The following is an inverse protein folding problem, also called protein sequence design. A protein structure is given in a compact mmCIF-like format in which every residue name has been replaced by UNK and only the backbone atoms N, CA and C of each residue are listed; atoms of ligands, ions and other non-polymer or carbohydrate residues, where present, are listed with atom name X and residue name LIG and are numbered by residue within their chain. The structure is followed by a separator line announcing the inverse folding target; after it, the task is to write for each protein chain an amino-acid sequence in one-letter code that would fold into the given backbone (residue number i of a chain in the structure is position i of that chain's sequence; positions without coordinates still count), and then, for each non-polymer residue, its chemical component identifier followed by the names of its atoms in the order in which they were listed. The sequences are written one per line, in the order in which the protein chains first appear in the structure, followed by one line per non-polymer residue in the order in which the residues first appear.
data_IF_743201798209
#
_entry.id   IF_743201798209
#
_cell.length_a   1.000
_cell.length_b   1.000
_cell.length_c   1.000
_cell.angle_alpha   90.00
_cell.angle_beta   90.00
_cell.angle_gamma   90.00
#
_symmetry.space_group_name_H-M   'P 1'
#
loop_
_entity.id
_entity.type
_entity.pdbx_description
1 polymer ?
#
# COMPACT_ATOMS: atom_id res chain seq x y z
N UNK A 1 26.48 -12.45 6.42
CA UNK A 1 24.96 -12.59 6.44
C UNK A 1 24.10 -11.97 5.49
N UNK A 2 23.06 -12.81 5.25
CA UNK A 2 22.13 -12.72 4.38
C UNK A 2 21.43 -11.28 4.80
N UNK A 3 21.19 -10.62 4.44
CA UNK A 3 20.54 -8.96 4.56
C UNK A 3 18.79 -9.96 4.69
N UNK A 4 18.16 -9.24 6.07
CA UNK A 4 16.70 -9.75 6.23
C UNK A 4 16.22 -9.37 4.85
N UNK A 5 16.07 -8.66 4.21
CA UNK A 5 15.21 -8.60 3.08
C UNK A 5 15.77 -9.92 2.46
N UNK A 6 16.90 -10.23 1.75
CA UNK A 6 17.29 -11.81 0.77
C UNK A 6 16.58 -12.68 1.97
N UNK A 7 16.51 -13.18 2.90
CA UNK A 7 15.54 -13.98 4.08
C UNK A 7 14.73 -14.22 3.56
N UNK A 8 14.03 -12.96 3.90
CA UNK A 8 12.11 -12.71 3.40
C UNK A 8 11.90 -13.46 2.53
N UNK A 9 12.39 -12.65 1.12
CA UNK A 9 12.82 -12.76 -0.38
C UNK A 9 12.92 -14.72 -0.11
N UNK A 10 13.93 -15.22 0.14
CA UNK A 10 14.08 -16.44 0.46
C UNK A 10 12.66 -17.25 0.89
N UNK A 11 12.55 -17.26 2.24
CA UNK A 11 11.27 -17.96 2.82
C UNK A 11 9.56 -17.74 1.71
N UNK A 12 9.79 -16.97 1.18
CA UNK A 12 7.86 -16.69 0.07
C UNK A 12 8.59 -17.18 -1.13
N UNK A 13 9.75 -17.57 -1.75
CA UNK A 13 9.76 -18.25 -3.19
C UNK A 13 10.05 -19.51 -2.50
N UNK A 14 10.28 -20.54 -1.66
CA UNK A 14 10.71 -21.62 -0.79
C UNK A 14 8.99 -22.07 -0.46
N UNK A 15 8.68 -21.18 0.10
CA UNK A 15 6.75 -21.72 0.23
C UNK A 15 6.26 -21.88 -0.57
N UNK A 16 6.16 -20.81 -2.17
CA UNK A 16 5.54 -20.87 -3.13
C UNK A 16 5.98 -21.96 -4.29
N UNK A 17 7.04 -22.30 -4.08
CA UNK A 17 7.96 -23.56 -5.19
C UNK A 17 7.51 -24.47 -4.76
N UNK A 18 7.34 -24.75 -3.31
CA UNK A 18 7.21 -26.13 -2.45
C UNK A 18 5.96 -25.92 -2.61
N UNK A 19 4.81 -25.36 -3.10
CA UNK A 19 3.11 -25.38 -2.91
C UNK A 19 3.15 -25.41 -4.36
N UNK A 20 3.56 -25.42 -5.35
CA UNK A 20 3.47 -25.35 -6.69
C UNK A 20 4.60 -26.81 -7.08
N UNK A 21 5.66 -26.66 -6.66
CA UNK A 21 6.34 -28.12 -7.13
C UNK A 21 5.86 -29.47 -6.46
N UNK A 22 4.72 -29.56 -6.11
CA UNK A 22 3.77 -30.87 -5.97
C UNK A 22 3.19 -30.88 -7.11
N UNK A 23 3.11 -30.30 -8.18
CA UNK A 23 2.54 -30.04 -9.85
C UNK A 23 3.67 -30.56 -10.06
N UNK A 24 3.67 -31.87 -10.32
CA UNK A 24 4.72 -32.79 -10.89
C UNK A 24 4.04 -32.50 -12.63
N UNK A 25 4.40 -31.40 -13.39
CA UNK A 25 3.91 -31.49 -14.62
C UNK A 25 4.60 -30.61 -15.67
N UNK A 26 4.93 -31.10 -16.56
CA UNK A 26 5.39 -30.62 -17.88
C UNK A 26 5.28 -29.45 -18.44
N UNK A 27 3.98 -28.33 -17.58
CA UNK A 27 3.61 -27.30 -17.79
C UNK A 27 3.98 -26.35 -17.08
N UNK A 28 3.81 -25.04 -16.98
CA UNK A 28 3.92 -23.77 -16.61
C UNK A 28 3.14 -23.64 -15.44
N UNK A 29 3.24 -23.21 -14.26
CA UNK A 29 2.18 -23.27 -12.99
C UNK A 29 1.22 -22.07 -13.39
N UNK A 30 -0.12 -22.23 -12.57
CA UNK A 30 -1.33 -21.48 -13.27
C UNK A 30 -1.52 -21.31 -11.94
N UNK A 31 -1.45 -19.81 -11.25
CA UNK A 31 -1.64 -18.77 -10.25
C UNK A 31 -2.98 -18.41 -10.40
N UNK A 32 -3.88 -18.36 -9.17
CA UNK A 32 -5.29 -17.38 -9.53
C UNK A 32 -4.61 -15.89 -8.26
N UNK A 33 -4.17 -14.82 -8.49
CA UNK A 33 -4.00 -13.93 -7.99
C UNK A 33 -5.37 -13.39 -7.38
N UNK A 34 -5.95 -13.12 -6.33
CA UNK A 34 -7.04 -13.04 -5.40
C UNK A 34 -6.18 -11.57 -4.55
N UNK A 35 -6.55 -10.21 -5.36
CA UNK A 35 -5.98 -9.09 -5.11
C UNK A 35 -6.85 -7.92 -5.87
N UNK A 36 -6.54 -6.62 -5.53
CA UNK A 36 -7.07 -5.44 -6.95
C UNK A 36 -8.53 -5.03 -6.00
N UNK A 37 -8.55 -4.48 -4.22
CA UNK A 37 -9.46 -4.60 -4.17
C UNK A 37 -10.91 -2.92 -4.36
N UNK A 38 -9.66 -2.05 -4.76
CA UNK A 38 -10.57 -1.08 -4.96
C UNK A 38 -9.44 -0.03 -6.03
N UNK A 39 -10.15 1.16 -6.49
CA UNK A 39 -9.56 2.23 -7.52
C UNK A 39 -9.67 3.56 -7.56
N UNK A 40 -9.93 3.86 -6.08
CA UNK A 40 -9.89 5.22 -5.38
C UNK A 40 -8.74 5.21 -4.71
N UNK A 41 -8.15 4.94 -4.26
CA UNK A 41 -6.56 4.70 -3.53
C UNK A 41 -5.61 4.56 -4.32
N UNK A 42 -4.39 5.11 -4.46
CA UNK A 42 -3.59 4.31 -5.25
C UNK A 42 -2.50 3.69 -4.61
N UNK A 43 -2.88 3.34 -2.89
CA UNK A 43 -1.80 2.76 -2.41
C UNK A 43 -2.37 1.17 -2.22
N UNK A 44 -3.71 1.49 -1.70
CA UNK A 44 -4.70 -0.04 -2.15
C UNK A 44 -5.02 -0.47 -3.33
N UNK A 45 -4.63 0.22 -4.57
CA UNK A 45 -4.08 -0.18 -6.24
C UNK A 45 -2.76 -0.86 -5.86
N UNK A 46 -1.63 -0.32 -5.53
CA UNK A 46 -0.33 -0.90 -5.13
C UNK A 46 -0.08 -2.13 -4.56
N UNK A 47 -1.12 -2.71 -3.91
CA UNK A 47 -0.71 -3.93 -3.62
C UNK A 47 -0.85 -5.22 -5.14
N UNK A 48 -1.38 -5.08 -5.89
CA UNK A 48 -2.03 -5.97 -7.19
C UNK A 48 -0.49 -5.77 -7.90
N UNK A 49 0.04 -4.40 -8.34
CA UNK A 49 1.43 -4.65 -9.56
C UNK A 49 2.44 -4.96 -8.48
N UNK A 50 2.86 -4.86 -6.97
CA UNK A 50 3.51 -5.14 -6.15
C UNK A 50 3.50 -6.67 -6.21
N UNK A 51 2.36 -7.59 -5.99
CA UNK A 51 1.97 -9.03 -6.59
C UNK A 51 2.85 -9.68 -7.02
N UNK A 52 2.45 -8.56 -8.69
CA UNK A 52 2.62 -9.75 -9.74
C UNK A 52 3.91 -9.43 -10.09
N UNK A 53 4.65 -8.60 -9.30
CA UNK A 53 6.54 -8.10 -9.81
C UNK A 53 7.31 -8.96 -8.81
N UNK A 54 6.33 -9.70 -7.63
CA UNK A 54 7.01 -10.80 -7.09
C UNK A 54 6.77 -11.77 -8.09
N UNK A 55 5.76 -12.31 -8.19
CA UNK A 55 5.42 -13.25 -9.01
C UNK A 55 6.03 -13.41 -10.78
N UNK A 56 6.45 -12.44 -11.12
CA UNK A 56 7.15 -12.19 -12.11
C UNK A 56 8.63 -12.21 -12.26
N UNK A 57 9.15 -11.86 -10.75
CA UNK A 57 10.65 -11.86 -10.33
C UNK A 57 10.92 -13.03 -9.91
N UNK A 58 9.90 -13.73 -9.41
CA UNK A 58 9.88 -15.65 -8.89
C UNK A 58 9.97 -16.36 -9.19
N UNK A 59 8.56 -16.48 -9.97
CA UNK A 59 8.33 -17.70 -11.14
C UNK A 59 7.66 -16.72 -12.59
N UNK A 60 8.91 -16.71 -12.79
CA UNK A 60 8.57 -16.12 -14.49
C UNK A 60 8.07 -16.84 -15.70
N UNK A 61 8.18 -18.05 -15.06
CA UNK A 61 7.23 -19.27 -15.82
C UNK A 61 5.64 -19.73 -15.46
N UNK A 62 5.18 -18.72 -14.24
CA UNK A 62 3.56 -18.68 -14.01
C UNK A 62 2.95 -18.24 -14.80
N UNK A 63 1.68 -18.74 -15.13
CA UNK A 63 0.39 -17.98 -15.78
C UNK A 63 -0.12 -17.15 -14.56
N UNK A 64 -0.20 -15.70 -14.59
CA UNK A 64 -0.91 -15.43 -13.84
C UNK A 64 -2.80 -14.90 -14.00
N UNK A 65 -3.66 -15.50 -12.99
CA UNK A 65 -4.83 -14.89 -13.76
C UNK A 65 -5.61 -14.05 -12.56
N UNK A 66 -5.48 -12.83 -12.75
CA UNK A 66 -6.05 -11.76 -11.81
C UNK A 66 -7.75 -12.18 -11.36
N UNK A 67 -8.21 -12.20 -9.83
CA UNK A 67 -9.35 -12.46 -9.89
C UNK A 67 -9.97 -10.89 -8.96
N UNK A 68 -10.19 -10.41 -9.52
CA UNK A 68 -10.07 -8.41 -8.58
C UNK A 68 -11.40 -8.01 -7.48
N UNK A 69 -11.46 -7.46 -6.90
CA UNK A 69 -12.94 -6.91 -6.77
C UNK A 69 -13.34 -6.02 -7.54
N UNK A 70 -12.27 -4.97 -7.98
CA UNK A 70 -12.54 -3.84 -8.84
C UNK A 70 -11.02 -3.37 -9.77
N UNK A 71 -11.38 -2.97 -10.89
CA UNK A 71 -10.23 -2.57 -11.76
C UNK A 71 -10.83 -1.85 -12.65
N UNK A 72 -11.42 -0.98 -12.77
CA UNK A 72 -11.98 0.13 -13.15
C UNK A 72 -11.36 1.25 -13.19
N UNK A 73 -11.86 2.11 -13.90
CA UNK A 73 -11.29 4.17 -13.63
C UNK A 73 -9.48 3.99 -14.28
N UNK A 74 -9.29 2.99 -15.30
CA UNK A 74 -8.16 3.02 -15.76
C UNK A 74 -7.27 2.05 -14.90
N UNK A 75 -7.36 1.34 -13.98
CA UNK A 75 -6.71 0.55 -13.42
C UNK A 75 -6.28 -1.28 -14.32
N UNK A 76 -7.24 -1.30 -14.84
CA UNK A 76 -7.21 -2.71 -15.67
C UNK A 76 -5.88 -2.15 -16.67
N UNK A 77 -6.15 -1.31 -17.49
CA UNK A 77 -5.47 -0.49 -18.55
C UNK A 77 -3.89 -0.25 -17.99
N UNK A 78 -3.90 0.31 -16.86
CA UNK A 78 -2.28 0.46 -15.95
C UNK A 78 -1.85 -0.96 -15.95
N UNK A 79 -2.75 -1.87 -15.25
CA UNK A 79 -1.91 -3.18 -15.08
C UNK A 79 -1.70 -3.86 -16.36
N UNK A 80 -2.04 -3.78 -17.21
CA UNK A 80 -2.13 -4.59 -18.55
C UNK A 80 -0.99 -4.10 -19.37
N UNK A 81 -0.87 -2.80 -19.12
CA UNK A 81 0.66 -1.95 -19.48
C UNK A 81 1.54 -2.52 -19.23
N UNK A 82 1.92 -3.02 -18.05
CA UNK A 82 2.89 -3.21 -17.46
C UNK A 82 3.24 -4.98 -16.84
N UNK A 83 2.18 -5.85 -17.18
CA UNK A 83 1.87 -7.12 -17.44
C UNK A 83 1.16 -7.58 -18.44
N UNK A 84 1.76 -7.98 -19.90
CA UNK A 84 0.69 -7.64 -20.93
C UNK A 84 0.00 -9.14 -20.73
N UNK A 85 0.78 -10.42 -19.96
CA UNK A 85 0.86 -11.71 -20.40
C UNK A 85 -0.62 -12.10 -19.29
N UNK A 86 -0.73 -10.99 -18.46
CA UNK A 86 -2.09 -10.94 -17.26
C UNK A 86 -3.19 -10.92 -17.97
N UNK A 87 -4.16 -12.25 -17.04
CA UNK A 87 -5.12 -12.91 -17.53
C UNK A 87 -5.91 -12.13 -16.66
N UNK A 88 -7.64 -11.67 -16.88
CA UNK A 88 -8.42 -10.88 -16.00
C UNK A 88 -9.89 -12.12 -16.16
N UNK A 89 -10.18 -12.31 -15.43
CA UNK A 89 -11.60 -12.53 -14.88
C UNK A 89 -12.24 -11.03 -14.24
N UNK A 90 -13.44 -11.51 -14.25
CA UNK A 90 -14.93 -10.97 -13.82
C UNK A 90 -14.86 -10.97 -11.96
N UNK A 91 -14.94 -9.91 -11.34
CA UNK A 91 -15.33 -9.72 -10.08
C UNK A 91 -16.04 -11.36 -9.38
N UNK A 92 -17.01 -11.82 -10.51
CA UNK A 92 -17.69 -13.40 -9.87
C UNK A 92 -18.00 -14.16 -11.03
N UNK A 93 -16.75 -14.82 -10.81
CA UNK A 93 -16.30 -15.62 -11.93
C UNK A 93 -16.92 -16.79 -11.32
N UNK A 94 -17.11 -17.90 -12.31
CA UNK A 94 -17.47 -19.66 -12.27
C UNK A 94 -15.84 -20.19 -11.50
N UNK A 95 -16.84 -20.36 -10.27
CA UNK A 95 -15.36 -20.40 -9.22
C UNK A 95 -14.61 -22.10 -9.83
N UNK A 96 -15.78 -23.29 -10.15
CA UNK A 96 -15.88 -24.38 -10.26
C UNK A 96 -14.37 -24.27 -11.75
N UNK A 97 -14.46 -23.62 -12.30
CA UNK A 97 -14.00 -22.98 -13.81
C UNK A 97 -12.28 -23.08 -13.74
N UNK A 98 -12.41 -21.91 -12.99
CA UNK A 98 -11.18 -20.92 -12.00
C UNK A 98 -10.37 -22.04 -11.24
N UNK A 99 -11.32 -22.93 -10.38
CA UNK A 99 -10.78 -24.21 -9.88
C UNK A 99 -10.07 -24.94 -10.78
N UNK A 100 -10.89 -25.63 -11.91
CA UNK A 100 -9.77 -26.58 -12.36
C UNK A 100 -9.12 -26.49 -13.60
N UNK A 101 -8.89 -25.30 -13.79
CA UNK A 101 -7.99 -24.51 -14.67
C UNK A 101 -6.58 -23.67 -14.08
N UNK A 102 -6.54 -23.71 -12.98
CA UNK A 102 -5.24 -23.39 -12.23
C UNK A 102 -5.21 -24.33 -11.16
N UNK A 103 -3.97 -23.82 -10.55
CA UNK A 103 -3.00 -25.24 -9.61
C UNK A 103 -2.84 -24.34 -8.28
N UNK A 104 -3.03 -23.13 -8.07
CA UNK A 104 -2.95 -22.66 -6.95
C UNK A 104 -3.39 -20.68 -6.79
N UNK A 105 -4.06 -20.76 -5.46
CA UNK A 105 -4.57 -19.00 -5.74
C UNK A 105 -3.97 -19.06 -4.21
N UNK A 106 -3.36 -17.50 -4.66
CA UNK A 106 -2.63 -16.63 -3.90
C UNK A 106 -3.44 -15.39 -3.61
N UNK A 107 -3.84 -15.35 -1.94
CA UNK A 107 -4.15 -14.16 -1.30
C UNK A 107 -3.27 -12.33 -1.48
N UNK A 108 -3.23 -11.99 -1.97
CA UNK A 108 -2.61 -11.11 -1.89
C UNK A 108 -2.42 -10.18 -0.70
N UNK A 109 -1.87 -8.81 -0.65
CA UNK A 109 -1.73 -8.04 0.52
C UNK A 109 -2.52 -7.24 0.85
N UNK A 110 -2.70 -6.59 1.58
CA UNK A 110 -3.97 -5.61 1.81
C UNK A 110 -4.29 -5.61 3.65
N UNK A 111 -5.16 -4.67 3.83
CA UNK A 111 -5.86 -4.39 5.17
C UNK A 111 -6.12 -5.20 6.07
N UNK A 112 -6.60 -6.85 5.68
CA UNK A 112 -6.98 -8.07 6.29
C UNK A 112 -7.04 -8.95 5.15
N UNK A 113 -7.47 -9.91 5.44
CA UNK A 113 -7.72 -11.12 4.83
C UNK A 113 -9.76 -10.55 3.77
N UNK A 114 -8.90 -9.55 3.14
CA UNK A 114 -10.45 -8.83 1.55
C UNK A 114 -10.80 -10.40 1.25
N UNK A 115 -10.23 -10.80 0.79
CA UNK A 115 -10.88 -12.14 0.10
C UNK A 115 -11.27 -13.26 0.83
N UNK A 116 -11.49 -13.01 1.92
CA UNK A 116 -12.08 -14.36 2.32
C UNK A 116 -12.75 -15.51 2.06
N UNK A 117 -14.02 -14.63 1.86
CA UNK A 117 -15.16 -15.45 1.50
C UNK A 117 -14.43 -16.35 -0.34
N UNK A 118 -13.58 -15.52 -1.06
CA UNK A 118 -13.15 -16.30 -2.23
C UNK A 118 -12.14 -16.79 -1.79
N UNK A 119 -11.58 -17.07 -0.66
CA UNK A 119 -10.73 -18.04 -0.31
C UNK A 119 -11.57 -19.33 -0.14
N UNK A 120 -12.52 -18.57 1.29
CA UNK A 120 -13.60 -20.03 1.43
C UNK A 120 -13.77 -20.49 -0.12
N UNK A 121 -14.43 -20.00 -0.68
CA UNK A 121 -15.02 -20.29 -2.08
C UNK A 121 -14.18 -21.61 -2.90
N UNK A 122 -12.74 -21.34 -2.68
CA UNK A 122 -11.76 -22.04 -3.89
C UNK A 122 -11.26 -23.17 -2.75
N UNK A 123 -11.55 -23.23 -1.60
CA UNK A 123 -11.30 -24.81 -0.51
C UNK A 123 -12.58 -25.19 -0.75
N UNK A 124 -13.79 -25.04 -0.98
CA UNK A 124 -15.22 -25.48 -1.33
C UNK A 124 -14.48 -26.10 -2.39
N UNK A 125 -14.21 -26.39 -3.76
CA UNK A 125 -14.05 -27.24 -4.79
C UNK A 125 -12.50 -28.02 -4.55
N UNK A 126 -12.37 -28.46 -3.20
CA UNK A 126 -11.13 -29.15 -3.41
C UNK A 126 -9.83 -28.86 -2.86
N UNK A 127 -9.02 -29.90 -2.68
CA UNK A 127 -7.35 -29.93 -1.98
C UNK A 127 -6.48 -29.15 -2.65
N UNK A 128 -6.85 -28.28 -4.00
CA UNK A 128 -5.74 -27.28 -4.31
C UNK A 128 -5.12 -26.14 -3.26
N UNK A 129 -3.81 -26.06 -3.33
CA UNK A 129 -3.03 -25.22 -2.24
C UNK A 129 -3.37 -24.14 -2.58
N UNK A 130 -3.30 -22.98 -1.23
CA UNK A 130 -3.83 -21.71 -1.36
C UNK A 130 -2.72 -21.04 -0.22
N UNK A 131 -2.26 -19.39 -0.58
CA UNK A 131 -1.48 -19.23 0.12
C UNK A 131 -1.91 -17.48 0.82
N UNK A 132 -1.41 -17.23 1.56
CA UNK A 132 -1.78 -15.57 2.19
C UNK A 132 -0.74 -14.82 2.15
N UNK A 133 -0.35 -13.06 1.89
CA UNK A 133 0.48 -12.65 1.80
C UNK A 133 0.55 -11.03 2.01
N UNK A 134 0.94 -10.82 3.11
CA UNK A 134 1.08 -9.41 3.32
C UNK A 134 -0.14 -8.51 3.90
N UNK A 135 -0.74 -9.84 5.00
CA UNK A 135 -2.62 -9.13 5.31
C UNK A 135 -1.93 -8.38 7.23
N UNK A 136 -2.73 -7.60 7.13
CA UNK A 136 -2.91 -6.95 8.41
C UNK A 136 -3.75 -7.97 9.29
N UNK A 137 -4.08 -8.38 10.28
CA UNK A 137 -4.73 -9.29 11.35
C UNK A 137 -5.92 -8.36 12.98
N UNK A 138 -6.48 -8.46 12.43
CA UNK A 138 -6.98 -8.12 13.97
C UNK A 138 -7.74 -9.46 14.97
N UNK A 139 -8.24 -9.89 15.83
CA UNK A 139 -8.78 -10.32 16.26
C UNK A 139 -9.39 -11.68 15.98
N UNK A 140 -9.03 -12.71 15.22
CA UNK A 140 -9.50 -13.83 14.16
C UNK A 140 -10.91 -14.15 14.35
N UNK A 141 -11.97 -14.79 13.26
CA UNK A 141 -12.93 -15.74 13.79
C UNK A 141 -12.07 -16.99 13.68
N UNK A 142 -13.43 -17.49 14.28
CA UNK A 142 -13.32 -18.96 14.18
C UNK A 142 -13.44 -19.09 12.66
N UNK A 143 -13.97 -18.58 11.55
CA UNK A 143 -14.26 -19.08 10.22
C UNK A 143 -12.57 -18.53 9.70
N UNK A 144 -12.25 -17.14 10.05
CA UNK A 144 -11.37 -17.20 10.00
C UNK A 144 -9.56 -17.96 10.41
N UNK A 145 -9.65 -18.05 11.67
CA UNK A 145 -8.77 -19.35 11.74
C UNK A 145 -8.51 -20.14 10.69
N UNK A 146 -10.11 -21.04 10.69
CA UNK A 146 -10.22 -22.14 10.24
C UNK A 146 -9.16 -21.66 8.30
N UNK A 147 -9.51 -20.58 7.53
CA UNK A 147 -9.07 -20.69 6.72
C UNK A 147 -7.50 -20.28 6.88
N UNK A 148 -6.85 -19.38 7.72
CA UNK A 148 -5.59 -19.18 7.79
C UNK A 148 -4.75 -20.58 8.18
N UNK A 149 -5.77 -21.25 8.68
CA UNK A 149 -4.49 -22.89 9.12
C UNK A 149 -4.25 -23.70 7.85
N UNK A 150 -5.87 -23.27 7.12
CA UNK A 150 -5.58 -24.21 6.28
C UNK A 150 -4.42 -23.78 4.53
N UNK A 151 -4.31 -22.91 4.85
CA UNK A 151 -3.19 -22.05 4.17
C UNK A 151 -1.87 -23.06 4.08
N UNK A 152 -1.05 -22.97 3.21
CA UNK A 152 0.59 -23.35 2.77
C UNK A 152 1.33 -22.30 3.44
N UNK A 153 0.69 -20.87 3.33
CA UNK A 153 1.59 -19.92 4.35
C UNK A 153 0.71 -18.85 4.47
N UNK A 154 1.03 -17.83 5.57
CA UNK A 154 0.41 -17.34 5.88
C UNK A 154 1.62 -15.75 5.92
N UNK A 155 2.37 -14.80 5.47
CA UNK A 155 2.54 -14.00 5.86
C UNK A 155 1.66 -12.29 6.10
N UNK A 156 2.29 -11.76 7.49
CA UNK A 156 1.61 -10.81 8.04
C UNK A 156 2.66 -9.77 8.20
N UNK A 157 1.74 -8.34 7.55
CA UNK A 157 2.89 -7.41 6.83
C UNK A 157 3.37 -6.63 8.47
N UNK A 158 2.98 -6.83 9.61
CA UNK A 158 3.46 -6.57 10.76
C UNK A 158 3.42 -7.34 11.52
N UNK A 159 4.44 -7.37 12.88
CA UNK A 159 4.59 -8.20 14.14
C UNK A 159 3.39 -8.31 14.51
N UNK A 160 2.77 -7.11 15.33
CA UNK A 160 1.78 -7.31 15.74
C UNK A 160 0.11 -8.20 15.21
N UNK A 161 -0.17 -8.17 14.35
CA UNK A 161 -0.71 -9.19 13.39
C UNK A 161 -0.28 -10.51 13.57
N UNK A 162 0.60 -10.70 13.47
CA UNK A 162 1.55 -12.01 13.64
C UNK A 162 1.14 -12.93 14.63
N UNK A 163 1.83 -11.65 15.76
CA UNK A 163 1.61 -12.38 17.37
C UNK A 163 -0.60 -12.61 17.28
N UNK A 164 -0.91 -11.78 16.96
CA UNK A 164 -2.65 -11.84 17.24
C UNK A 164 -2.95 -13.47 16.38
N UNK A 165 -2.94 -13.17 14.90
CA UNK A 165 -3.25 -14.54 14.97
C UNK A 165 -2.81 -15.54 15.73
N UNK A 166 -1.23 -15.42 16.02
CA UNK A 166 -0.70 -17.09 16.72
C UNK A 166 -1.72 -16.79 18.23
N UNK A 167 -1.76 -15.81 18.59
CA UNK A 167 -2.85 -15.64 20.00
C UNK A 167 -4.35 -15.93 19.67
N UNK A 168 -4.81 -16.27 18.70
CA UNK A 168 -5.92 -16.55 18.10
C UNK A 168 -6.42 -17.96 17.84
N UNK A 169 -4.50 -18.70 17.76
CA UNK A 169 -5.23 -20.07 17.12
C UNK A 169 -5.32 -19.99 15.75
N UNK A 170 -4.30 -19.73 15.03
CA UNK A 170 -4.14 -20.21 13.43
C UNK A 170 -2.85 -21.12 13.76
N UNK A 171 -2.69 -21.76 12.67
CA UNK A 171 -1.95 -22.97 12.97
C UNK A 171 -1.76 -23.15 11.55
N UNK A 172 -0.60 -22.49 10.48
CA UNK A 172 -0.29 -22.48 9.62
C UNK A 172 0.98 -23.27 9.18
N UNK A 173 1.19 -24.28 8.54
CA UNK A 173 2.65 -24.35 8.38
C UNK A 173 3.72 -23.56 8.57
N UNK A 174 3.49 -22.13 7.79
CA UNK A 174 4.99 -21.19 7.37
C UNK A 174 3.73 -20.31 7.92
N UNK A 175 3.72 -19.49 9.22
CA UNK A 175 3.35 -18.19 9.39
C UNK A 175 4.60 -17.09 10.16
N UNK A 176 5.05 -16.47 9.34
CA UNK A 176 5.74 -14.84 9.46
C UNK A 176 5.62 -13.96 8.97
N UNK A 177 6.36 -13.18 9.67
CA UNK A 177 6.06 -11.53 9.11
C UNK A 177 6.82 -11.79 7.76
N UNK A 178 6.01 -10.88 6.88
CA UNK A 178 6.45 -10.75 5.35
C UNK A 178 5.74 -9.48 5.13
N UNK A 179 6.51 -8.42 4.96
CA UNK A 179 6.08 -7.23 4.14
C UNK A 179 5.24 -7.15 3.08
N UNK A 180 4.10 -5.57 3.10
CA UNK A 180 3.31 -5.54 2.09
C UNK A 180 4.15 -5.56 0.85
N UNK A 181 2.91 -6.42 -0.04
CA UNK A 181 3.04 -6.06 -1.44
C UNK A 181 3.66 -5.04 -1.90
N UNK A 182 3.21 -3.83 -1.43
CA UNK A 182 3.13 -2.58 -2.22
C UNK A 182 4.79 -1.92 -2.08
N UNK A 183 5.52 -3.04 -1.47
CA UNK A 183 7.28 -2.49 -1.66
C UNK A 183 7.57 -2.89 -2.61
N UNK A 184 7.33 -4.02 -3.70
CA UNK A 184 7.79 -4.37 -4.87
C UNK A 184 6.70 -3.57 -5.90
N UNK A 185 6.20 -2.73 -5.95
CA UNK A 185 5.25 -1.89 -6.85
C UNK A 185 6.77 -1.47 -7.92
N UNK A 186 6.11 -1.40 -9.10
CA UNK A 186 7.57 -0.77 -10.03
C UNK A 186 6.67 -0.13 -11.31
N UNK A 187 5.78 -0.08 -11.25
CA UNK A 187 4.73 0.80 -12.24
C UNK A 187 5.02 2.21 -12.77
N UNK A 188 5.56 2.40 -13.67
CA UNK A 188 5.90 3.39 -14.42
C UNK A 188 5.22 4.42 -15.26
N UNK A 189 4.69 5.87 -15.30
CA UNK A 189 4.19 6.60 -16.47
C UNK A 189 4.86 7.67 -16.53
N UNK A 190 6.07 7.53 -17.21
CA UNK A 190 7.27 8.53 -17.00
C UNK A 190 6.69 9.50 -18.15
N UNK A 191 6.28 9.41 -18.82
CA UNK A 191 5.76 10.75 -20.03
C UNK A 191 4.90 11.63 -19.02
N UNK A 192 3.68 10.68 -18.52
CA UNK A 192 2.24 11.75 -17.59
C UNK A 192 3.51 13.00 -16.65
N UNK A 193 4.43 11.80 -15.75
CA UNK A 193 5.16 12.65 -14.28
C UNK A 193 5.67 13.71 -15.06
N UNK A 194 6.57 13.42 -16.09
CA UNK A 194 7.42 14.41 -16.88
C UNK A 194 7.10 15.59 -16.94
N UNK A 195 5.80 15.48 -18.08
CA UNK A 195 4.85 16.73 -18.14
C UNK A 195 4.41 17.28 -16.97
N UNK A 196 3.58 16.56 -15.73
CA UNK A 196 3.27 17.10 -14.89
C UNK A 196 4.89 18.01 -14.00
N UNK A 197 5.46 17.42 -14.36
CA UNK A 197 6.73 18.22 -12.65
C UNK A 197 7.43 19.14 -14.10
N UNK A 198 7.54 19.27 -15.40
CA UNK A 198 7.93 20.27 -16.15
C UNK A 198 6.71 21.59 -16.19
N UNK A 199 5.57 21.07 -16.11
CA UNK A 199 4.93 22.15 -16.08
C UNK A 199 4.38 23.05 -14.82
N UNK A 200 4.82 22.37 -13.78
CA UNK A 200 5.00 22.73 -12.25
C UNK A 200 6.64 23.55 -11.40
N UNK A 201 7.48 23.10 -12.72
CA UNK A 201 8.84 23.02 -11.97
C UNK A 201 9.10 22.73 -11.44
N UNK A 202 8.82 21.63 -11.05
CA UNK A 202 9.15 20.64 -9.94
C UNK A 202 10.79 19.81 -10.24
N UNK A 203 11.35 19.81 -10.32
CA UNK A 203 12.74 19.19 -10.49
C UNK A 203 13.15 18.21 -9.87
N UNK A 204 14.17 17.17 -10.50
CA UNK A 204 14.43 15.78 -9.92
C UNK A 204 15.67 16.22 -8.36
N UNK A 205 15.18 15.61 -7.81
CA UNK A 205 15.92 15.70 -6.24
C UNK A 205 16.13 17.39 -5.87
N UNK A 206 14.81 17.41 -5.99
CA UNK A 206 14.49 19.38 -5.49
C UNK A 206 13.39 19.99 -5.35
N UNK A 207 12.71 18.61 -4.44
CA UNK A 207 11.07 18.68 -3.73
C UNK A 207 10.55 17.26 -3.14
N UNK A 208 10.32 17.94 -2.36
CA UNK A 208 9.04 16.60 -1.23
C UNK A 208 8.17 16.55 -1.82
N UNK A 209 7.48 15.72 -1.04
CA UNK A 209 5.74 15.24 -1.44
C UNK A 209 5.54 15.19 -0.23
N UNK A 210 4.19 15.54 -0.18
CA UNK A 210 3.02 15.53 1.75
C UNK A 210 2.17 15.57 1.31
N UNK A 211 1.36 14.43 1.92
CA UNK A 211 0.34 13.77 1.80
C UNK A 211 -0.07 14.35 3.33
N UNK A 212 -1.55 14.51 3.07
CA UNK A 212 -2.61 14.65 4.12
C UNK A 212 -3.52 13.91 4.39
N UNK A 213 -3.95 13.53 5.40
CA UNK A 213 -5.28 12.21 5.24
C UNK A 213 -5.87 12.30 6.44
N UNK A 214 -7.51 11.98 6.54
CA UNK A 214 -8.36 12.07 7.17
C UNK A 214 -8.68 10.87 8.31
N UNK A 215 -8.34 11.42 9.49
CA UNK A 215 -8.36 9.45 10.51
C UNK A 215 -8.94 8.53 9.69
N UNK A 216 -10.17 8.78 9.45
CA UNK A 216 -10.80 7.95 8.55
C UNK A 216 -11.29 8.48 7.09
N UNK A 217 -10.69 7.72 6.44
CA UNK A 217 -11.32 7.96 4.77
C UNK A 217 -12.86 7.93 4.93
N UNK A 218 -13.44 9.19 4.14
CA UNK A 218 -14.53 9.68 3.93
C UNK A 218 -15.34 8.70 2.61
N UNK A 219 -14.96 7.77 2.51
CA UNK A 219 -15.59 6.67 1.55
C UNK A 219 -16.68 7.36 0.70
N UNK A 220 -17.89 7.79 1.55
CA UNK A 220 -19.35 7.99 1.11
C UNK A 220 -18.92 9.26 0.03
N UNK A 221 -17.73 10.06 -0.25
CA UNK A 221 -17.79 11.44 -0.67
C UNK A 221 -16.93 11.06 -2.16
N UNK A 222 -16.18 9.20 -2.45
CA UNK A 222 -15.48 8.74 -3.52
C UNK A 222 -16.00 7.44 -4.12
N UNK A 223 -16.76 6.68 -3.21
CA UNK A 223 -17.16 5.27 -3.47
C UNK A 223 -18.83 5.22 -3.52
N UNK A 224 -19.83 5.32 -4.33
CA UNK A 224 -20.84 5.16 -5.10
C UNK A 224 -21.16 3.85 -4.23
N UNK A 225 -22.69 3.82 -3.27
CA UNK A 225 -23.39 2.85 -2.41
C UNK A 225 -22.79 3.09 -1.13
N UNK A 226 -21.56 3.86 -0.89
CA UNK A 226 -21.04 4.11 0.75
C UNK A 226 -22.25 4.58 1.49
N UNK A 227 -22.70 4.61 2.54
CA UNK A 227 -23.52 5.14 3.54
C UNK A 227 -22.84 6.44 4.33
N UNK A 228 -23.13 7.27 4.38
CA UNK A 228 -22.74 8.45 5.41
C UNK A 228 -22.48 7.93 6.82
N UNK A 229 -21.48 8.27 7.73
CA UNK A 229 -21.05 8.19 8.87
C UNK A 229 -20.20 9.36 9.53
N UNK A 230 -21.31 9.88 10.49
CA UNK A 230 -21.75 10.87 11.16
C UNK A 230 -20.76 10.68 12.42
N UNK A 231 -20.36 9.56 13.17
CA UNK A 231 -18.85 9.37 13.90
C UNK A 231 -17.67 9.82 13.03
N UNK A 232 -17.20 9.19 11.95
CA UNK A 232 -16.17 9.19 11.45
C UNK A 232 -16.36 10.88 10.96
N UNK A 233 -17.05 11.03 10.41
CA UNK A 233 -17.48 12.45 10.08
C UNK A 233 -16.98 13.36 11.51
N UNK A 234 -17.70 13.82 11.91
CA UNK A 234 -17.06 14.29 14.22
C UNK A 234 -15.89 14.48 13.58
N UNK A 235 -15.17 12.70 14.06
CA UNK A 235 -13.72 12.58 14.80
C UNK A 235 -13.17 13.25 13.88
N UNK A 236 -13.22 13.17 12.32
CA UNK A 236 -12.27 13.92 11.18
C UNK A 236 -12.51 15.21 11.52
N UNK A 237 -13.36 15.72 11.59
CA UNK A 237 -13.39 17.54 11.87
C UNK A 237 -12.61 17.84 13.03
N UNK A 238 -12.81 17.21 14.17
CA UNK A 238 -12.11 17.26 15.70
C UNK A 238 -10.61 17.21 15.27
N UNK A 239 -10.14 16.51 14.90
CA UNK A 239 -8.64 15.84 14.74
C UNK A 239 -8.14 16.63 13.16
N UNK A 240 -8.13 16.92 12.53
CA UNK A 240 -8.10 17.45 11.36
C UNK A 240 -7.07 18.78 11.14
N UNK A 241 -7.14 19.86 11.88
CA UNK A 241 -5.94 20.40 12.39
C UNK A 241 -4.92 20.17 13.26
N UNK A 242 -5.27 19.30 14.31
CA UNK A 242 -3.89 18.84 14.97
C UNK A 242 -3.29 17.91 14.22
N UNK A 243 -4.06 17.03 13.01
CA UNK A 243 -3.08 15.85 12.57
C UNK A 243 -2.41 16.63 11.31
N UNK A 244 -2.76 17.89 11.22
CA UNK A 244 -2.07 18.81 9.84
C UNK A 244 -0.86 19.54 10.36
N UNK A 245 -1.41 20.13 11.51
CA UNK A 245 0.01 21.34 12.09
C UNK A 245 1.08 20.87 12.31
N UNK A 246 1.51 20.04 12.11
CA UNK A 246 3.21 19.59 12.40
C UNK A 246 3.84 19.10 10.33
N UNK A 247 2.75 18.92 10.05
CA UNK A 247 2.79 18.82 8.25
C UNK A 247 3.05 19.77 7.65
N UNK A 248 2.64 21.19 8.16
CA UNK A 248 1.90 22.18 7.77
C UNK A 248 3.53 23.11 8.24
N UNK A 249 4.12 23.04 9.25
CA UNK A 249 4.65 23.44 9.95
C UNK A 249 6.49 23.25 9.36
N UNK A 250 6.43 21.76 9.24
CA UNK A 250 7.38 20.90 7.99
C UNK A 250 7.07 21.63 6.88
N UNK A 251 6.25 21.98 5.90
CA UNK A 251 6.34 22.79 4.94
C UNK A 251 6.73 24.12 5.03
N UNK A 252 7.19 24.60 5.70
CA UNK A 252 6.98 25.86 6.03
C UNK A 252 8.85 25.68 6.57
N UNK A 253 9.46 24.94 7.29
CA UNK A 253 10.46 25.03 7.48
C UNK A 253 11.42 24.58 6.49
N UNK A 254 10.74 23.67 5.35
CA UNK A 254 11.50 22.77 4.48
C UNK A 254 11.83 24.32 3.28
N UNK A 255 10.78 24.72 3.21
CA UNK A 255 10.80 26.05 1.90
C UNK A 255 11.50 27.17 2.65
N UNK A 256 11.69 27.35 3.64
CA UNK A 256 12.70 28.58 4.67
C UNK A 256 13.81 28.52 4.97
N UNK A 257 14.10 27.01 5.24
CA UNK A 257 15.34 26.63 5.21
C UNK A 257 16.10 25.82 4.19
N UNK A 258 15.68 25.71 3.06
CA UNK A 258 16.35 24.58 1.98
C UNK A 258 16.23 25.38 0.80
N UNK A 259 16.77 25.01 -0.18
CA UNK A 259 16.10 25.48 -2.05
C UNK A 259 15.24 24.13 -2.32
N UNK A 260 14.45 23.57 -1.63
CA UNK A 260 13.69 22.43 -2.09
C UNK A 260 11.98 23.40 -1.92
N UNK A 261 11.52 22.92 -3.25
CA UNK A 261 10.01 22.84 -2.97
C UNK A 261 8.93 21.81 -2.30
N UNK A 262 7.52 22.20 -1.92
CA UNK A 262 6.68 20.81 -1.86
C UNK A 262 5.67 20.97 -2.30
N UNK A 263 5.37 19.46 -3.01
CA UNK A 263 4.21 18.84 -3.35
C UNK A 263 3.46 18.10 -3.09
N UNK A 264 2.81 19.22 -2.66
CA UNK A 264 1.28 18.31 -1.29
C UNK A 264 0.35 17.41 -2.40
N UNK A 265 0.34 16.24 -2.19
CA UNK A 265 -0.27 15.20 -3.44
C UNK A 265 -1.12 14.19 -3.19
N UNK A 266 -2.31 13.94 -3.16
CA UNK A 266 -3.04 12.47 -3.05
C UNK A 266 -2.58 11.21 -3.13
N UNK A 267 -3.33 10.18 -2.06
CA UNK A 267 -3.01 8.83 -1.99
C UNK A 267 -4.55 8.36 -2.78
N UNK A 268 -5.55 9.27 -1.90
CA UNK A 268 -7.07 8.84 -2.30
C UNK A 268 -7.54 10.35 -2.78
N UNK A 269 -8.67 9.94 -3.38
CA UNK A 269 -9.25 11.29 -4.15
C UNK A 269 -10.25 12.51 -2.57
N UNK A 270 -10.18 11.87 -1.71
CA UNK A 270 -10.53 13.08 -0.78
C UNK A 270 -9.59 13.83 -0.54
N UNK A 271 -8.01 13.40 -0.73
CA UNK A 271 -7.13 14.27 -0.05
C UNK A 271 -6.67 15.27 -0.89
N UNK A 272 -7.16 15.46 -2.01
CA UNK A 272 -6.84 16.94 -2.90
C UNK A 272 -7.84 18.03 -2.38
N UNK A 273 -9.16 17.94 -1.84
CA UNK A 273 -9.59 18.76 -1.05
C UNK A 273 -8.90 19.22 -0.25
N UNK A 274 -8.35 18.25 0.61
CA UNK A 274 -8.32 18.43 1.99
C UNK A 274 -6.76 18.99 2.18
N UNK A 275 -6.09 18.53 1.45
CA UNK A 275 -4.67 19.21 1.35
C UNK A 275 -4.75 20.56 1.08
N UNK A 276 -5.85 20.65 0.11
CA UNK A 276 -6.06 22.33 -0.30
C UNK A 276 -6.48 23.32 1.20
N UNK A 277 -7.30 22.67 1.53
CA UNK A 277 -8.02 23.19 3.14
C UNK A 277 -6.80 23.84 4.13
N UNK A 278 -6.37 22.49 4.34
CA UNK A 278 -6.15 22.39 5.61
C UNK A 278 -4.12 22.57 5.00
N UNK A 279 -3.76 22.42 4.30
CA UNK A 279 -2.28 22.52 4.23
C UNK A 279 -2.05 23.73 3.29
N UNK A 280 -2.19 23.94 1.66
CA UNK A 280 -2.11 24.82 1.07
C UNK A 280 -2.76 26.26 1.62
N UNK A 281 -4.06 26.52 1.70
CA UNK A 281 -4.03 27.75 1.69
C UNK A 281 -3.65 28.44 3.27
N UNK A 282 -3.40 27.14 4.65
CA UNK A 282 -2.85 27.90 5.02
C UNK A 282 -1.60 28.49 5.26
N UNK A 283 -0.75 28.31 4.57
CA UNK A 283 0.33 28.41 4.62
C UNK A 283 0.41 29.77 4.16
N UNK A 284 1.59 30.39 4.81
CA UNK A 284 2.38 32.20 4.47
C UNK A 284 2.30 31.89 3.33
N UNK A 285 1.83 33.31 2.55
CA UNK A 285 2.03 33.64 1.45
C UNK A 285 3.64 33.63 0.42
N UNK A 286 4.34 33.84 1.65
CA UNK A 286 5.95 33.94 1.18
C UNK A 286 6.76 32.14 1.12
N UNK A 287 5.35 31.38 1.44
CA UNK A 287 5.63 30.24 1.21
C UNK A 287 5.30 29.72 0.17
N UNK A 288 4.05 29.82 -0.47
CA UNK A 288 3.66 29.38 -1.65
C UNK A 288 3.88 28.96 -2.26
N UNK A 289 4.93 30.08 -3.06
CA UNK A 289 5.32 30.64 -4.65
C UNK A 289 6.07 29.27 -4.95
N UNK A 290 6.60 28.44 -3.39
CA UNK A 290 7.78 27.04 -3.51
C UNK A 290 6.37 25.74 -3.20
N UNK A 291 5.46 26.46 -3.00
CA UNK A 291 4.37 24.77 -2.74
C UNK A 291 3.22 24.77 -4.22
N UNK A 292 3.19 23.53 -4.46
CA UNK A 292 2.35 22.91 -5.41
C UNK A 292 1.49 22.14 -4.64
N UNK A 293 0.00 22.42 -5.02
CA UNK A 293 -1.14 21.56 -4.53
C UNK A 293 -2.07 20.92 -5.93
N UNK A 294 -1.50 20.09 -5.72
CA UNK A 294 -2.01 18.74 -7.38
C UNK A 294 -3.58 18.45 -7.15
N UNK A 295 -3.98 19.36 -7.95
CA UNK A 295 -5.48 19.39 -8.21
C UNK A 295 -6.28 17.79 -8.12
N UNK A 296 -5.39 16.99 -9.16
CA UNK A 296 -6.01 16.09 -9.70
C UNK A 296 -5.73 15.00 -9.07
N UNK A 297 -6.66 13.68 -9.19
CA UNK A 297 -6.15 12.27 -9.06
C UNK A 297 -5.90 11.84 -9.76
N UNK A 298 -4.68 10.71 -9.63
CA UNK A 298 -3.26 10.39 -10.13
C UNK A 298 -3.73 8.89 -10.19
N UNK A 299 -3.20 7.91 -11.12
CA UNK A 299 -2.94 6.74 -10.49
C UNK A 299 -1.28 6.10 -9.99
N UNK A 300 -1.45 5.03 -9.67
CA UNK A 300 -0.53 4.33 -9.18
C UNK A 300 0.93 4.42 -9.78
N UNK A 301 0.71 4.41 -11.37
CA UNK A 301 1.92 4.49 -12.14
C UNK A 301 2.31 5.75 -12.19
N UNK A 302 1.87 7.14 -12.69
CA UNK A 302 2.58 8.41 -12.08
C UNK A 302 2.45 8.57 -11.34
N UNK A 303 2.10 8.57 -9.96
CA UNK A 303 1.92 9.17 -8.14
C UNK A 303 3.50 8.49 -8.06
N UNK A 304 3.93 7.03 -8.46
CA UNK A 304 5.36 6.33 -8.37
C UNK A 304 6.40 7.11 -9.16
N UNK A 305 5.92 7.39 -10.36
CA UNK A 305 7.10 7.97 -11.25
C UNK A 305 7.35 9.24 -10.84
N UNK A 306 6.45 9.87 -10.30
CA UNK A 306 6.63 11.46 -9.78
C UNK A 306 7.16 11.20 -8.37
N UNK A 307 6.81 10.26 -7.46
CA UNK A 307 7.84 10.18 -6.18
C UNK A 307 9.15 9.37 -6.38
N UNK A 308 9.41 8.55 -7.31
CA UNK A 308 10.99 8.20 -7.36
C UNK A 308 11.77 9.39 -7.99
N UNK A 309 11.01 10.72 -8.23
CA UNK A 309 12.04 12.49 -9.05
C UNK A 309 11.78 13.00 -7.73
N UNK A 310 11.48 12.80 -6.81
CA UNK A 310 11.43 13.34 -4.80
C UNK A 310 12.62 13.04 -4.39
N UNK A 311 12.86 14.04 -3.68
CA UNK A 311 13.96 13.52 -2.11
C UNK A 311 13.34 13.39 -1.39
N UNK A 312 11.91 13.19 -1.31
CA UNK A 312 11.62 12.09 -0.19
C UNK A 312 10.10 12.63 0.10
N UNK A 313 9.52 12.17 0.92
CA UNK A 313 8.56 11.80 0.87
C UNK A 313 7.73 12.03 2.26
N UNK A 314 6.82 12.69 2.86
CA UNK A 314 5.96 12.79 4.64
C UNK A 314 4.86 12.93 4.44
N UNK A 315 3.82 12.20 5.48
CA UNK A 315 2.40 12.86 5.62
C UNK A 315 1.93 11.41 6.76
N UNK A 316 0.39 11.54 6.68
CA UNK A 316 -0.07 10.50 6.86
C UNK A 316 -0.69 9.39 6.55
N UNK A 317 -0.35 9.17 5.10
CA UNK A 317 -0.55 8.29 4.95
C UNK A 317 0.62 7.08 4.57
N UNK A 318 0.15 5.55 4.24
CA UNK A 318 1.08 4.85 4.74
C UNK A 318 1.64 3.96 3.54
N UNK A 319 0.64 4.20 2.51
CA UNK A 319 1.50 3.41 1.06
C UNK A 319 2.06 3.92 0.11
N UNK A 320 1.85 5.16 -0.03
CA UNK A 320 3.13 6.11 -0.79
C UNK A 320 4.09 5.89 -0.23
N UNK A 321 4.54 6.04 1.36
CA UNK A 321 5.75 5.96 2.11
C UNK A 321 6.27 4.53 1.77
N UNK A 322 5.37 3.21 1.73
CA UNK A 322 5.87 1.98 1.36
C UNK A 322 6.44 2.19 -0.09
N UNK A 323 5.64 2.95 -1.18
CA UNK A 323 6.56 2.77 -2.28
C UNK A 323 7.42 3.43 -2.61
N UNK A 324 7.62 4.61 -1.46
CA UNK A 324 8.87 5.27 -2.01
C UNK A 324 10.00 4.41 -1.48
N UNK A 325 9.78 3.95 -0.26
CA UNK A 325 10.88 3.32 0.35
C UNK A 325 10.87 1.68 -0.36
N UNK A 326 10.20 0.98 -0.53
CA UNK A 326 10.47 -0.14 -2.09
C UNK A 326 11.25 0.52 -3.10
N UNK A 327 11.15 2.06 -3.24
CA UNK A 327 12.22 2.19 -4.49
C UNK A 327 13.03 3.05 -4.26
N UNK A 328 13.79 2.88 -3.29
CA UNK A 328 15.24 3.92 -2.42
C UNK A 328 14.46 4.74 -2.07
N UNK A 329 13.54 5.43 -1.93
CA UNK A 329 13.00 7.17 -1.79
C UNK A 329 12.44 7.34 0.10
N UNK A 330 13.42 8.04 0.60
CA UNK A 330 13.32 8.04 2.48
C UNK A 330 12.17 8.63 2.34
N UNK A 331 10.93 8.35 3.19
CA UNK A 331 9.45 8.15 3.90
C UNK A 331 9.47 8.50 4.99
N UNK A 332 8.66 9.42 5.28
CA UNK A 332 8.50 10.07 6.88
C UNK A 332 6.89 9.68 6.72
N UNK A 333 6.31 8.60 8.14
CA UNK A 333 4.91 8.52 7.94
C UNK A 333 4.59 9.16 9.10
N UNK A 334 3.14 9.72 9.58
CA UNK A 334 2.83 10.39 10.72
C UNK A 334 1.14 9.02 11.15
N UNK A 335 1.08 8.35 12.05
CA UNK A 335 -0.17 7.66 11.89
C UNK A 335 -0.72 8.06 13.61
N UNK A 336 -1.87 7.58 13.63
CA UNK A 336 -2.94 7.63 15.21
C UNK A 336 -3.21 6.06 14.82
N UNK A 337 -4.01 6.02 16.19
CA UNK A 337 -4.09 4.73 16.50
C UNK A 337 -5.32 3.85 15.40
N UNK A 338 -5.87 4.72 15.28
CA UNK A 338 -7.56 4.52 14.36
C UNK A 338 -6.50 3.84 13.17
N UNK A 339 -5.37 4.10 12.71
CA UNK A 339 -4.86 3.31 11.62
C UNK A 339 -4.52 1.98 11.90
N UNK A 340 -4.92 1.29 12.82
CA UNK A 340 -4.68 -0.53 13.22
C UNK A 340 -3.18 -0.36 13.40
N UNK A 341 -2.42 -1.52 13.21
CA UNK A 341 -1.40 -2.16 13.47
C UNK A 341 -0.42 -1.52 12.94
N UNK A 342 -1.01 -1.96 11.41
CA UNK A 342 -0.10 -1.33 10.16
C UNK A 342 1.20 -0.51 10.13
N UNK A 343 1.21 0.94 11.33
CA UNK A 343 2.10 1.19 11.57
C UNK A 343 3.55 0.60 12.31
N UNK A 344 3.05 -0.26 12.99
CA UNK A 344 4.68 -1.13 13.03
C UNK A 344 5.27 -1.91 12.43
N UNK A 345 5.02 -1.86 11.06
CA UNK A 345 5.91 -2.57 9.90
C UNK A 345 6.51 -1.86 9.78
N UNK A 346 7.04 -0.15 10.17
CA UNK A 346 8.08 0.69 9.75
C UNK A 346 9.17 -0.01 11.23
N UNK A 347 8.32 -0.36 12.64
CA UNK A 347 9.58 -0.76 13.54
C UNK A 347 9.90 -2.26 13.00
N UNK A 348 9.26 -2.76 12.25
CA UNK A 348 9.45 -4.05 12.35
C UNK A 348 10.68 -4.46 10.83
N UNK A 349 10.60 -3.59 10.11
CA UNK A 349 11.75 -2.91 8.89
C UNK A 349 13.07 -2.18 9.41
N UNK A 350 12.77 -1.78 10.46
CA UNK A 350 13.81 -1.34 11.14
C UNK A 350 14.06 0.54 10.93
N UNK A 351 12.97 1.22 10.33
CA UNK A 351 12.93 2.47 10.22
C UNK A 351 11.75 3.21 11.48
N UNK A 352 12.45 2.88 12.57
CA UNK A 352 11.70 3.35 13.70
C UNK A 352 11.20 5.46 13.74
N UNK A 353 12.68 5.39 13.80
CA UNK A 353 13.39 6.78 13.33
C UNK A 353 12.15 7.82 13.10
N UNK A 354 11.73 7.12 11.68
CA UNK A 354 10.71 7.70 10.70
C UNK A 354 9.13 7.47 10.76
N UNK A 355 8.81 6.93 11.85
CA UNK A 355 7.38 6.94 11.93
C UNK A 355 6.86 7.36 13.44
N UNK A 356 6.24 8.75 13.45
CA UNK A 356 5.67 9.44 14.50
C UNK A 356 4.32 9.06 14.69
N UNK A 357 3.84 9.02 15.79
CA UNK A 357 2.49 9.32 16.23
C UNK A 357 1.94 10.53 16.69
N UNK A 358 1.14 10.95 16.35
CA UNK A 358 0.16 12.22 16.30
C UNK A 358 -0.52 11.72 17.63
N UNK A 359 -1.11 10.77 18.22
CA UNK A 359 -1.69 10.77 19.65
C UNK A 359 -0.86 11.06 20.69
N UNK A 360 0.43 11.02 20.46
CA UNK A 360 1.75 10.76 21.39
C UNK A 360 2.72 12.39 21.00
N UNK A 361 1.92 13.18 22.24
CA UNK A 361 2.50 14.85 21.86
C UNK A 361 4.14 14.70 22.31
N UNK A 362 5.10 13.90 22.79
CA UNK A 362 6.40 14.64 22.66
C UNK A 362 6.65 14.18 21.12
N UNK A 363 6.40 13.08 20.35
CA UNK A 363 6.77 12.88 19.29
C UNK A 363 6.58 13.67 18.05
N UNK A 364 5.33 14.85 18.49
CA UNK A 364 4.76 15.54 17.40
C UNK A 364 6.18 16.44 17.22
N UNK A 365 6.76 16.55 18.00
CA UNK A 365 8.25 17.92 18.16
C UNK A 365 9.35 17.62 17.34
N UNK A 366 8.96 16.04 17.09
CA UNK A 366 10.38 15.58 16.12
C UNK A 366 10.00 15.15 14.98
N UNK A 367 8.75 15.83 14.42
CA UNK A 367 8.07 15.61 12.84
C UNK A 367 9.27 16.88 12.19
N UNK A 368 9.06 18.18 12.65
CA UNK A 368 9.33 19.02 11.91
C UNK A 368 11.26 19.22 11.80
N UNK A 369 11.64 18.68 12.43
CA UNK A 369 13.62 18.16 12.73
C UNK A 369 13.82 17.04 11.75
N UNK A 370 13.17 15.94 12.11
CA UNK A 370 13.05 14.86 10.66
C UNK A 370 12.99 15.02 9.60
N UNK A 371 12.02 15.70 9.41
CA UNK A 371 11.61 16.02 7.20
C UNK A 371 13.24 16.96 7.38
N UNK A 372 13.10 17.77 7.82
CA UNK A 372 14.14 18.72 8.38
C UNK A 372 15.65 18.23 7.39
N UNK A 373 15.75 17.15 8.00
CA UNK A 373 17.10 16.42 8.17
C UNK A 373 16.84 16.04 6.68
N UNK A 374 15.84 15.17 6.34
CA UNK A 374 15.34 14.27 4.96
C UNK A 374 15.76 15.41 4.25
N UNK A 375 15.51 16.73 3.84
CA UNK A 375 15.62 17.23 2.93
C UNK A 375 16.64 18.08 3.12
N UNK A 376 18.20 17.73 3.66
CA UNK A 376 18.72 18.43 3.57
C UNK A 376 20.04 17.25 3.41
N UNK A 377 20.00 15.81 3.35
CA UNK A 377 20.59 14.50 3.05
C UNK A 377 20.44 14.95 1.53
#
# INVERSE_FOLDING_TARGET
MLSRRRFLESAFVAAIAASLGAAEGKRAPRVVLRSSWQTVNIGDIAHTPGMLALLEKYFPEAEVTLWPSNVENGVKEMLATRFPKLKFVGPKPDVAKLYAENDFLLHGSGPSLVGEKQVAMWRKQGPKPYGVLGITQGKPTPETVEILSGAQFVYFRDSVSLETAKAGGVKCPVMEFGPDGAFATDLRNEETAEAFLHGWGLERGKFLCCIPRYRSTPYWLIKPGTTFDPVKQKRNDEMKEHDHAQLRAAIVAVVKQTDLKVLICPEDRTQMALGKEILFDKLPDDVKDRVVWRQDYWLTDEALSVYVRSAGLFGNEMHSPIMCIGSGIPAIVCRWAEQTSKGNMWKDIGLNEWLFDLDDEPQLAGIVPAVLAMAKD
#
